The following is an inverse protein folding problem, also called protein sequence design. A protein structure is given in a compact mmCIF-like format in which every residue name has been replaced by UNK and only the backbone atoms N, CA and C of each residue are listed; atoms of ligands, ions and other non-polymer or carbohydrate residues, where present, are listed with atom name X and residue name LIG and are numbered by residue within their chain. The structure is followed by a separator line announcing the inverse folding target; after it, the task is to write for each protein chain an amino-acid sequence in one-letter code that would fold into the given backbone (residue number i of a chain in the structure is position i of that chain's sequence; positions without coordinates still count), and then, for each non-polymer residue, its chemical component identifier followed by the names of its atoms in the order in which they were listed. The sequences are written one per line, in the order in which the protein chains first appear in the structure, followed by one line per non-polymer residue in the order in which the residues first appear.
data_IF_169918556653
#
_entry.id   IF_169918556653
#
_cell.length_a   1.000
_cell.length_b   1.000
_cell.length_c   1.000
_cell.angle_alpha   90.00
_cell.angle_beta   90.00
_cell.angle_gamma   90.00
#
_symmetry.space_group_name_H-M   'P 1'
#
loop_
_entity.id
_entity.type
_entity.pdbx_description
1 polymer ?
#
# COMPACT_ATOMS: atom_id res chain seq x y z
N UNK A 1 12.90 -28.51 -11.12
CA UNK A 1 13.60 -26.94 -11.33
C UNK A 1 13.79 -26.79 -10.15
N UNK A 2 14.32 -25.31 -10.13
CA UNK A 2 14.15 -24.42 -8.36
C UNK A 2 12.68 -24.26 -8.39
N UNK A 3 12.11 -23.75 -9.59
CA UNK A 3 10.32 -23.52 -9.34
C UNK A 3 9.83 -25.05 -8.78
N UNK A 4 9.66 -25.73 -8.96
CA UNK A 4 9.55 -27.15 -8.23
C UNK A 4 9.60 -27.40 -6.78
N UNK A 5 10.98 -27.22 -6.45
CA UNK A 5 10.93 -27.51 -5.14
C UNK A 5 10.54 -26.03 -4.23
N UNK A 6 10.84 -24.89 -4.43
CA UNK A 6 10.06 -24.31 -3.48
C UNK A 6 8.48 -24.36 -3.54
N UNK A 7 7.97 -24.80 -4.92
CA UNK A 7 6.17 -25.17 -4.90
C UNK A 7 5.96 -26.30 -3.95
N UNK A 8 6.87 -27.56 -3.90
CA UNK A 8 6.43 -28.55 -2.80
C UNK A 8 6.81 -28.74 -1.63
N UNK A 9 7.85 -27.51 -1.28
CA UNK A 9 8.02 -26.74 -0.08
C UNK A 9 6.68 -25.80 0.37
N UNK A 10 5.81 -24.84 -0.01
CA UNK A 10 4.47 -23.97 0.20
C UNK A 10 3.61 -25.08 0.60
N UNK A 11 3.12 -26.12 -1.05
CA UNK A 11 2.18 -26.63 -1.56
C UNK A 11 1.13 -25.45 -2.14
N UNK A 12 0.06 -25.66 -3.04
CA UNK A 12 -0.92 -25.12 -3.57
C UNK A 12 -2.04 -24.16 -2.81
N UNK A 13 -2.46 -23.41 -2.97
CA UNK A 13 -2.28 -22.12 -4.25
C UNK A 13 -0.62 -21.48 -3.93
N UNK A 14 -0.24 -21.06 -4.97
CA UNK A 14 0.99 -20.22 -4.60
C UNK A 14 0.87 -18.63 -5.34
N UNK A 15 1.65 -17.28 -5.24
CA UNK A 15 1.16 -16.81 -5.79
C UNK A 15 2.94 -16.30 -6.48
N UNK A 16 2.95 -16.04 -7.60
CA UNK A 16 4.10 -16.11 -8.63
C UNK A 16 3.90 -14.48 -8.77
N UNK A 17 5.12 -13.81 -8.34
CA UNK A 17 4.75 -12.51 -8.77
C UNK A 17 6.30 -11.72 -9.37
N UNK A 18 5.89 -10.86 -10.54
CA UNK A 18 7.08 -10.29 -10.53
C UNK A 18 7.92 -8.76 -9.92
N UNK A 19 9.14 -8.55 -9.90
CA UNK A 19 9.63 -7.73 -9.31
C UNK A 19 8.92 -6.36 -8.66
N UNK A 20 8.44 -6.13 -9.90
CA UNK A 20 7.95 -4.56 -9.68
C UNK A 20 6.20 -4.59 -10.17
N UNK A 21 5.73 -5.30 -11.04
CA UNK A 21 4.09 -5.38 -11.39
C UNK A 21 4.23 -7.20 -11.81
N UNK A 22 2.65 -7.41 -11.87
CA UNK A 22 1.74 -8.50 -12.06
C UNK A 22 2.43 -9.54 -10.80
N UNK A 23 1.13 -9.81 -10.64
CA UNK A 23 0.94 -11.48 -10.09
C UNK A 23 -0.19 -12.13 -10.02
N UNK A 24 0.06 -13.34 -10.10
CA UNK A 24 -0.98 -14.32 -10.70
C UNK A 24 -0.84 -15.34 -9.42
N UNK A 25 -2.18 -15.90 -9.24
CA UNK A 25 -2.59 -16.76 -7.89
C UNK A 25 -2.36 -18.45 -9.32
N UNK A 26 -1.86 -19.74 -8.71
CA UNK A 26 -1.68 -20.89 -9.34
C UNK A 26 -2.03 -21.73 -8.02
N UNK A 27 -2.72 -22.86 -8.50
CA UNK A 27 -3.34 -23.72 -8.27
C UNK A 27 -2.21 -25.25 -8.63
N UNK A 28 -1.52 -25.37 -9.23
CA UNK A 28 -0.98 -26.59 -10.10
C UNK A 28 0.68 -26.26 -10.54
N UNK A 29 0.97 -27.31 -11.04
CA UNK A 29 2.78 -27.17 -11.76
C UNK A 29 2.52 -26.49 -12.96
N UNK A 30 1.46 -26.80 -13.54
CA UNK A 30 1.21 -26.18 -14.54
C UNK A 30 1.14 -24.76 -15.14
N UNK A 31 0.12 -24.56 -14.33
CA UNK A 31 -0.55 -22.68 -13.86
C UNK A 31 1.01 -22.51 -13.36
N UNK A 32 1.64 -22.62 -12.29
CA UNK A 32 2.78 -21.74 -11.75
C UNK A 32 3.66 -22.04 -12.83
N UNK A 33 4.48 -22.60 -14.18
CA UNK A 33 5.18 -22.91 -14.89
C UNK A 33 4.99 -21.38 -16.49
N UNK A 34 3.15 -21.68 -16.59
CA UNK A 34 2.90 -20.61 -17.28
C UNK A 34 2.90 -19.49 -16.81
N UNK A 35 2.45 -19.05 -15.99
CA UNK A 35 2.57 -17.56 -15.00
C UNK A 35 4.32 -17.71 -14.77
N UNK A 36 5.00 -18.17 -14.37
CA UNK A 36 6.36 -17.65 -14.35
C UNK A 36 6.88 -17.06 -15.54
N UNK A 37 6.87 -17.83 -17.27
CA UNK A 37 7.16 -17.50 -17.95
C UNK A 37 6.15 -16.52 -18.41
N UNK A 38 5.01 -16.07 -18.32
CA UNK A 38 4.53 -15.06 -18.61
C UNK A 38 5.51 -13.56 -18.02
N UNK A 39 5.03 -13.55 -16.93
CA UNK A 39 5.90 -12.61 -15.81
C UNK A 39 7.20 -12.69 -16.34
N UNK A 40 8.17 -13.66 -16.23
CA UNK A 40 9.52 -13.37 -17.05
C UNK A 40 10.17 -12.86 -18.44
N UNK A 41 8.92 -12.92 -18.92
CA UNK A 41 8.97 -12.63 -20.42
C UNK A 41 8.54 -11.07 -20.44
N UNK A 42 7.60 -10.47 -20.15
CA UNK A 42 7.12 -9.41 -19.66
C UNK A 42 8.02 -8.21 -18.52
N UNK A 43 8.83 -9.05 -17.99
CA UNK A 43 9.20 -8.05 -16.49
C UNK A 43 10.81 -8.45 -16.13
N UNK A 44 10.81 -9.79 -17.14
CA UNK A 44 12.32 -10.04 -16.20
C UNK A 44 12.48 -10.60 -15.27
N UNK A 45 13.50 -11.22 -14.81
CA UNK A 45 14.06 -11.65 -13.63
C UNK A 45 14.90 -10.63 -12.59
N UNK A 46 14.21 -11.17 -11.63
CA UNK A 46 13.77 -11.83 -10.32
C UNK A 46 12.54 -12.38 -10.41
N UNK A 47 11.85 -13.36 -10.32
CA UNK A 47 10.48 -13.33 -9.82
C UNK A 47 10.43 -14.20 -8.45
N UNK A 48 9.36 -13.54 -7.66
CA UNK A 48 9.07 -14.14 -6.62
C UNK A 48 8.09 -14.88 -6.59
N UNK A 49 8.30 -16.06 -5.51
CA UNK A 49 7.12 -17.11 -5.63
C UNK A 49 6.99 -17.00 -4.08
N UNK A 50 5.22 -16.93 -3.13
CA UNK A 50 5.05 -16.62 -2.03
C UNK A 50 4.20 -17.70 -1.93
N UNK A 51 3.63 -18.15 -0.68
CA UNK A 51 2.51 -18.85 -0.25
C UNK A 51 1.08 -18.13 -0.81
N UNK A 52 0.38 -18.58 -0.89
CA UNK A 52 -0.99 -17.79 -1.13
C UNK A 52 -1.55 -17.72 0.54
N UNK A 53 -1.95 -16.17 0.71
CA UNK A 53 -2.49 -16.67 2.50
C UNK A 53 -4.14 -15.78 1.88
N UNK A 54 -4.77 -16.87 2.38
CA UNK A 54 -6.96 -16.77 2.17
C UNK A 54 -6.91 -16.21 3.40
N UNK A 55 -7.52 -14.78 2.96
CA UNK A 55 -7.93 -13.61 3.95
C UNK A 55 -8.47 -12.72 3.59
N UNK A 56 -8.88 -11.01 4.21
CA UNK A 56 -9.46 -10.14 3.54
C UNK A 56 -7.77 -8.97 4.01
N UNK A 57 -7.85 -8.41 2.77
CA UNK A 57 -6.73 -7.47 2.52
C UNK A 57 -7.20 -5.75 3.90
N UNK A 58 -6.32 -5.55 4.00
CA UNK A 58 -5.97 -4.27 4.92
C UNK A 58 -5.05 -3.07 4.35
N UNK A 59 -5.51 -2.25 4.81
CA UNK A 59 -4.03 -1.11 4.74
C UNK A 59 -3.90 -0.14 5.71
N UNK A 60 -2.45 0.32 6.17
CA UNK A 60 -2.72 0.71 7.15
C UNK A 60 -1.40 2.05 6.37
N UNK A 61 -2.32 3.55 6.38
CA UNK A 61 -0.76 4.01 5.71
C UNK A 61 -0.01 5.20 7.39
N UNK A 62 0.71 5.54 6.85
CA UNK A 62 1.65 6.13 8.10
C UNK A 62 3.35 6.97 7.85
N UNK A 63 3.36 8.05 8.66
CA UNK A 63 4.69 8.67 8.62
C UNK A 63 5.73 8.17 9.70
N UNK A 64 6.63 7.97 9.12
CA UNK A 64 7.82 7.59 9.78
C UNK A 64 8.79 9.06 10.24
N UNK A 65 9.50 9.40 11.24
CA UNK A 65 10.63 10.23 10.89
C UNK A 65 11.92 10.30 11.07
N UNK A 66 12.36 9.00 10.34
CA UNK A 66 13.78 8.46 10.29
C UNK A 66 14.57 8.01 11.47
N UNK A 67 13.78 8.41 12.66
CA UNK A 67 14.60 8.38 14.07
C UNK A 67 13.76 6.78 14.58
N UNK A 68 13.20 6.54 13.95
CA UNK A 68 12.11 4.89 14.64
C UNK A 68 10.84 5.58 15.46
N UNK A 69 10.51 6.77 15.36
CA UNK A 69 9.04 7.27 16.00
C UNK A 69 8.34 6.96 14.65
N UNK A 70 6.84 6.52 15.28
CA UNK A 70 5.74 6.63 14.61
C UNK A 70 5.02 8.30 14.55
N UNK A 71 5.08 9.33 13.57
CA UNK A 71 4.05 10.14 13.78
C UNK A 71 2.74 10.18 13.44
N UNK A 72 2.50 9.29 12.37
CA UNK A 72 1.18 9.27 12.13
C UNK A 72 0.89 7.43 11.51
N UNK A 73 -0.22 7.04 11.79
CA UNK A 73 -0.48 5.56 11.32
C UNK A 73 -2.12 5.60 11.46
N UNK A 74 -2.44 5.48 10.36
CA UNK A 74 -4.10 5.09 10.00
C UNK A 74 -4.48 3.94 9.16
N UNK A 75 -5.14 3.13 9.84
CA UNK A 75 -5.25 1.86 9.37
C UNK A 75 -7.30 1.82 8.59
N UNK A 76 -7.29 1.36 7.71
CA UNK A 76 -8.43 1.19 6.63
C UNK A 76 -8.29 0.00 5.86
N UNK A 77 -9.91 0.28 5.88
CA UNK A 77 -10.45 -1.46 4.86
C UNK A 77 -11.05 -0.59 3.70
N UNK A 78 -10.55 -1.23 2.32
CA UNK A 78 -10.99 -1.23 1.21
C UNK A 78 -12.41 -1.92 1.42
N UNK A 79 -13.52 -0.83 0.73
CA UNK A 79 -14.84 -1.37 0.96
C UNK A 79 -14.93 -1.81 -0.50
N UNK A 80 -14.58 -0.73 -1.32
CA UNK A 80 -15.17 -0.94 -2.79
C UNK A 80 -13.98 -0.85 -3.60
N UNK A 81 -13.47 -2.29 -4.54
CA UNK A 81 -12.89 -2.17 -5.28
C UNK A 81 -12.89 -2.15 -6.65
N UNK A 82 -11.92 -0.97 -7.72
CA UNK A 82 -12.17 -1.57 -8.96
C UNK A 82 -11.68 -2.95 -9.62
N UNK A 83 -11.67 -3.05 -11.01
CA UNK A 83 -11.33 -3.77 -11.09
C UNK A 83 -10.12 -4.37 -11.39
N UNK A 84 -9.36 -2.95 -11.40
CA UNK A 84 -8.05 -2.87 -11.06
C UNK A 84 -6.94 -2.94 -9.64
N UNK A 85 -8.06 -3.44 -8.95
CA UNK A 85 -7.76 -3.25 -7.42
C UNK A 85 -7.66 -1.98 -6.62
N UNK A 86 -8.12 -0.84 -7.09
CA UNK A 86 -7.81 0.34 -6.48
C UNK A 86 -8.79 0.24 -5.66
N UNK A 87 -9.07 0.90 -4.43
CA UNK A 87 -9.72 1.44 -3.55
C UNK A 87 -10.59 2.29 -4.35
N UNK A 88 -12.09 2.19 -4.52
CA UNK A 88 -12.74 3.22 -4.68
C UNK A 88 -13.98 4.19 -3.65
N UNK A 89 -13.83 3.21 -2.48
CA UNK A 89 -13.82 3.65 -1.46
C UNK A 89 -13.25 2.79 -0.08
N UNK A 90 -13.39 3.38 0.78
CA UNK A 90 -12.55 2.78 1.75
C UNK A 90 -12.86 3.51 3.14
N UNK A 91 -12.84 2.71 4.63
CA UNK A 91 -13.11 2.84 5.85
C UNK A 91 -12.17 3.03 6.68
N UNK A 92 -12.47 4.40 7.76
CA UNK A 92 -11.04 4.57 8.68
C UNK A 92 -11.55 3.09 9.89
N UNK A 93 -11.06 2.57 9.96
CA UNK A 93 -11.07 1.36 11.34
C UNK A 93 -9.82 1.59 12.34
N UNK A 94 -10.42 0.36 13.18
CA UNK A 94 -9.11 0.42 14.76
C UNK A 94 -8.92 -1.00 14.82
N UNK A 95 -7.70 -1.32 14.78
CA UNK A 95 -7.30 -2.67 14.99
C UNK A 95 -5.88 -2.26 15.71
N UNK A 96 -5.61 -2.68 16.85
CA UNK A 96 -4.57 -2.59 17.89
C UNK A 96 -3.03 -3.22 17.04
N UNK A 97 -3.26 -4.02 16.54
CA UNK A 97 -2.31 -5.61 16.14
C UNK A 97 -1.57 -4.59 14.88
N UNK A 98 -2.54 -4.16 13.92
CA UNK A 98 -2.24 -3.39 12.58
C UNK A 98 -1.54 -2.36 13.02
N UNK A 99 -1.89 -1.58 14.65
CA UNK A 99 -1.07 -0.47 15.02
C UNK A 99 0.32 -0.97 15.07
N UNK A 100 0.33 -1.81 16.39
CA UNK A 100 1.69 -2.25 16.79
C UNK A 100 2.72 -3.18 15.92
N UNK A 101 2.13 -3.46 14.98
CA UNK A 101 2.50 -4.02 13.58
C UNK A 101 3.30 -2.92 12.92
N UNK A 102 2.82 -1.74 12.83
CA UNK A 102 3.42 -0.81 12.00
C UNK A 102 4.43 0.57 12.93
N UNK A 103 4.50 0.32 13.94
CA UNK A 103 4.91 0.75 14.95
C UNK A 103 6.49 -0.29 15.10
N UNK A 104 6.37 -1.31 15.23
CA UNK A 104 7.41 -2.26 14.69
C UNK A 104 8.33 -1.99 13.77
N UNK A 105 7.28 -1.72 12.25
CA UNK A 105 8.12 -1.82 11.52
C UNK A 105 9.16 -0.34 11.27
N UNK A 106 8.22 0.78 12.10
CA UNK A 106 8.82 2.21 11.89
C UNK A 106 10.10 2.02 12.46
N UNK A 107 10.28 1.43 13.93
CA UNK A 107 11.05 1.47 14.51
C UNK A 107 12.43 0.49 14.39
N UNK A 108 11.80 -0.63 13.52
CA UNK A 108 13.11 -1.50 13.54
C UNK A 108 13.56 -1.24 12.33
N UNK A 109 13.05 -0.29 11.28
CA UNK A 109 13.81 0.53 10.19
C UNK A 109 14.17 1.74 10.25
N UNK A 110 13.78 2.59 11.18
CA UNK A 110 13.90 3.64 11.20
C UNK A 110 13.40 4.47 10.06
N UNK A 111 11.94 4.31 9.97
CA UNK A 111 11.32 4.56 8.28
C UNK A 111 11.19 6.25 8.35
N UNK A 112 11.73 6.69 7.30
CA UNK A 112 11.84 7.96 6.83
C UNK A 112 10.78 8.34 5.62
N UNK A 113 9.95 9.40 6.19
CA UNK A 113 8.75 9.72 4.98
C UNK A 113 7.21 8.80 5.11
N UNK A 114 6.21 8.91 4.57
CA UNK A 114 5.56 8.93 4.22
C UNK A 114 5.60 7.19 3.76
N UNK A 115 4.57 6.05 4.31
CA UNK A 115 4.24 4.43 3.61
C UNK A 115 3.13 4.59 2.99
N UNK A 116 2.67 3.05 2.41
CA UNK A 116 1.43 2.41 2.65
C UNK A 116 1.64 0.91 2.86
N UNK A 117 1.28 0.25 3.71
CA UNK A 117 1.44 -0.93 4.37
C UNK A 117 0.22 -2.01 3.52
N UNK A 118 0.36 -2.65 2.82
CA UNK A 118 -0.49 -3.77 2.92
C UNK A 118 -0.84 -5.17 3.22
N UNK A 119 -1.55 -5.53 4.21
CA UNK A 119 -1.94 -6.43 4.91
C UNK A 119 -2.68 -7.48 4.53
N UNK A 120 -2.54 -8.90 5.25
CA UNK A 120 -3.25 -9.84 4.89
C UNK A 120 -3.63 -10.19 5.91
N UNK A 121 -5.11 -10.53 6.49
CA UNK A 121 -5.41 -10.82 7.81
C UNK A 121 -6.31 -12.43 7.38
N UNK A 122 -5.72 -13.08 7.89
CA UNK A 122 -6.10 -14.92 7.79
C UNK A 122 -7.36 -14.77 8.34
N UNK A 123 -8.28 -16.36 8.63
CA UNK A 123 -9.11 -16.66 9.07
C UNK A 123 -8.87 -16.72 10.56
N UNK A 124 -7.90 -17.05 10.91
CA UNK A 124 -7.64 -17.39 12.34
C UNK A 124 -6.81 -15.72 13.39
N UNK A 125 -7.26 -15.00 12.13
CA UNK A 125 -7.24 -13.37 12.39
C UNK A 125 -5.60 -13.00 12.26
N UNK A 126 -4.86 -13.51 12.05
CA UNK A 126 -2.96 -13.29 11.96
C UNK A 126 -3.22 -12.34 10.76
N UNK A 127 -2.31 -10.94 11.00
CA UNK A 127 -1.83 -10.38 9.92
C UNK A 127 -0.43 -10.68 9.00
N UNK A 128 -0.33 -10.43 7.64
CA UNK A 128 0.78 -10.70 7.15
C UNK A 128 1.42 -9.59 6.30
N UNK A 129 2.29 -9.43 6.26
CA UNK A 129 2.88 -7.76 5.26
C UNK A 129 3.19 -8.32 3.91
N UNK A 130 2.38 -7.88 3.46
CA UNK A 130 2.18 -8.63 1.87
C UNK A 130 2.77 -7.38 1.27
N UNK A 131 2.90 -6.11 0.88
CA UNK A 131 3.46 -5.09 0.45
C UNK A 131 3.98 -3.73 1.40
N UNK A 132 5.06 -3.03 1.08
CA UNK A 132 5.48 -1.79 1.93
C UNK A 132 5.88 -0.86 0.63
N UNK A 133 4.94 -0.13 0.23
CA UNK A 133 4.48 0.44 -0.90
C UNK A 133 5.86 2.47 -0.07
N UNK A 134 6.61 2.61 -0.50
CA UNK A 134 7.48 3.70 0.03
C UNK A 134 7.11 5.23 -0.06
N UNK A 135 5.39 5.07 -0.34
CA UNK A 135 4.84 6.38 -0.90
C UNK A 135 3.51 6.87 -0.30
N UNK A 136 3.09 7.86 -0.17
CA UNK A 136 1.83 8.05 0.06
C UNK A 136 1.10 7.58 -0.90
N UNK A 137 -0.13 6.86 -0.11
CA UNK A 137 -1.10 6.16 -0.84
C UNK A 137 -2.23 7.24 -1.60
N UNK A 138 -2.43 7.12 -2.74
CA UNK A 138 -3.74 8.10 -3.53
C UNK A 138 -5.10 8.20 -2.64
N UNK A 139 -4.74 7.37 -1.88
CA UNK A 139 -6.09 7.57 -0.47
C UNK A 139 -6.34 8.41 0.79
N UNK A 140 -4.59 8.88 0.57
CA UNK A 140 -3.83 9.82 1.89
C UNK A 140 -4.86 10.98 2.33
N UNK A 141 -6.13 11.37 1.57
CA UNK A 141 -6.76 12.35 2.12
C UNK A 141 -8.01 11.53 3.46
N UNK A 142 -8.21 10.25 3.52
CA UNK A 142 -9.00 9.89 4.33
C UNK A 142 -8.02 9.90 5.71
N UNK A 143 -6.35 9.73 5.50
CA UNK A 143 -6.02 9.99 7.18
C UNK A 143 -6.10 11.39 7.39
N UNK A 144 -6.24 12.44 6.62
CA UNK A 144 -6.87 14.11 7.07
C UNK A 144 -7.91 14.10 7.14
N UNK A 145 -8.83 13.25 7.02
CA UNK A 145 -10.30 13.54 7.18
C UNK A 145 -10.76 12.80 9.07
N UNK A 146 -9.23 11.89 9.18
CA UNK A 146 -9.63 10.78 10.46
C UNK A 146 -9.12 12.16 11.24
N UNK A 147 -8.17 13.32 11.14
CA UNK A 147 -7.57 14.31 11.87
C UNK A 147 -6.43 14.21 11.68
N UNK A 148 -5.61 13.36 10.82
CA UNK A 148 -3.85 12.87 10.65
C UNK A 148 -3.56 13.60 9.69
N UNK A 149 -2.74 14.61 9.37
CA UNK A 149 -3.07 15.11 8.01
C UNK A 149 -0.79 14.91 7.64
N UNK A 150 -1.11 13.77 7.21
CA UNK A 150 0.81 13.49 6.86
C UNK A 150 0.85 14.19 5.63
N UNK A 151 0.37 14.47 4.74
CA UNK A 151 1.39 15.52 4.18
C UNK A 151 1.78 16.74 4.26
N UNK A 152 0.83 17.30 5.21
CA UNK A 152 1.28 18.30 6.43
C UNK A 152 2.60 17.88 7.31
N UNK A 153 2.55 17.08 7.84
CA UNK A 153 3.58 17.04 8.86
C UNK A 153 4.80 16.14 8.21
N UNK A 154 4.62 15.60 6.62
CA UNK A 154 6.15 15.14 6.20
C UNK A 154 6.52 16.40 5.70
N UNK A 155 5.74 17.51 4.79
CA UNK A 155 6.04 18.86 4.61
C UNK A 155 7.35 19.49 6.04
N UNK A 156 6.46 19.45 7.31
CA UNK A 156 7.49 19.82 8.42
C UNK A 156 8.65 19.19 8.76
N UNK A 157 8.44 17.76 8.62
CA UNK A 157 9.73 16.98 9.02
C UNK A 157 10.71 17.42 7.91
N UNK A 158 10.22 17.44 6.57
CA UNK A 158 11.33 17.86 5.82
C UNK A 158 11.79 19.18 5.71
N UNK A 159 11.05 20.60 6.54
CA UNK A 159 11.66 21.38 6.81
C UNK A 159 12.83 21.57 8.20
N UNK A 160 12.67 20.29 8.77
CA UNK A 160 13.06 20.31 10.37
C UNK A 160 12.39 20.98 10.99
N UNK A 161 10.90 21.21 11.37
CA UNK A 161 9.98 21.38 12.30
C UNK A 161 9.62 20.89 13.17
N UNK A 162 9.08 20.87 14.01
CA UNK A 162 8.63 20.49 14.94
C UNK A 162 7.55 19.92 14.80
N UNK A 163 7.51 18.13 14.62
CA UNK A 163 6.09 17.60 14.49
C UNK A 163 6.06 16.51 14.89
N UNK A 164 5.42 16.87 16.52
CA UNK A 164 4.56 15.60 17.00
C UNK A 164 3.82 14.45 16.44
N UNK A 165 4.16 13.78 17.21
CA UNK A 165 3.14 12.63 16.66
C UNK A 165 1.68 12.89 16.57
N UNK A 166 0.76 12.61 16.01
CA UNK A 166 -0.96 12.57 16.98
C UNK A 166 -0.88 11.17 16.98
N UNK A 167 -2.02 11.65 18.04
CA UNK A 167 -2.52 10.92 18.74
C UNK A 167 -3.46 9.77 18.90
N UNK A 168 -4.50 10.40 18.18
CA UNK A 168 -6.23 10.32 17.77
C UNK A 168 -6.66 10.27 16.64
N UNK A 169 -6.85 9.15 16.03
CA UNK A 169 -8.20 9.90 14.90
C UNK A 169 -9.72 9.08 15.10
N UNK A 170 -10.30 9.82 13.83
CA UNK A 170 -11.99 9.46 14.08
C UNK A 170 -11.96 8.27 13.13
N UNK A 171 -12.73 6.65 13.73
CA UNK A 171 -13.09 5.57 13.13
C UNK A 171 -14.61 5.57 12.89
N UNK A 172 -14.04 4.89 11.74
CA UNK A 172 -15.75 4.97 10.46
C UNK A 172 -15.95 5.50 9.74
N UNK A 173 -15.30 6.48 9.68
CA UNK A 173 -15.22 7.62 8.68
C UNK A 173 -15.05 6.84 7.29
N UNK A 174 -15.90 7.12 5.93
CA UNK A 174 -15.76 6.80 4.90
C UNK A 174 -15.10 8.00 3.74
N UNK A 175 -14.16 7.81 2.90
CA UNK A 175 -14.19 8.39 1.64
C UNK A 175 -14.65 7.71 0.29
N UNK A 176 -15.25 8.49 -0.28
CA UNK A 176 -16.07 7.54 -1.97
C UNK A 176 -15.04 8.56 -2.41
N UNK A 177 -14.96 8.13 -4.11
CA UNK A 177 -14.45 8.83 -4.84
C UNK A 177 -15.48 8.92 -5.90
N UNK A 178 -15.32 9.98 -6.60
CA UNK A 178 -15.92 10.47 -7.71
C UNK A 178 -15.30 11.32 -8.70
N UNK A 179 -15.36 11.37 -9.85
CA UNK A 179 -15.01 12.18 -10.96
C UNK A 179 -15.72 13.36 -11.24
N UNK A 180 -14.93 14.68 -11.63
CA UNK A 180 -15.38 16.05 -12.08
C UNK A 180 -14.50 16.86 -13.10
N UNK A 181 -15.30 16.70 -13.92
CA UNK A 181 -14.90 17.34 -15.09
C UNK A 181 -14.35 19.23 -14.89
N UNK A 182 -12.78 19.06 -15.10
CA UNK A 182 -12.64 20.41 -15.61
C UNK A 182 -12.20 21.02 -16.60
N UNK A 183 -13.23 22.13 -16.63
CA UNK A 183 -13.44 23.04 -17.55
C UNK A 183 -12.42 24.53 -17.98
N UNK A 184 -11.46 24.20 -18.74
CA UNK A 184 -9.77 24.96 -18.29
C UNK A 184 -9.76 25.82 -19.85
N UNK A 185 -8.92 27.05 -20.04
CA UNK A 185 -8.74 27.86 -20.99
C UNK A 185 -7.73 26.95 -21.76
N UNK A 186 -7.30 26.35 -22.93
CA UNK A 186 -6.48 25.69 -23.33
C UNK A 186 -5.02 26.60 -23.65
N UNK A 187 -5.05 27.70 -22.86
CA UNK A 187 -3.77 28.87 -23.21
C UNK A 187 -3.07 28.58 -21.75
N UNK A 188 -3.58 28.61 -20.83
CA UNK A 188 -3.50 28.12 -19.23
C UNK A 188 -2.42 26.79 -19.61
N UNK A 189 -3.34 26.01 -20.07
CA UNK A 189 -2.73 24.76 -20.68
C UNK A 189 -1.60 24.46 -20.86
N UNK A 190 -1.85 25.16 -22.20
CA UNK A 190 -0.62 25.72 -22.94
C UNK A 190 1.27 26.09 -22.31
N UNK A 191 0.79 27.34 -20.98
CA UNK A 191 1.47 27.80 -19.89
C UNK A 191 2.20 26.80 -19.45
N UNK A 192 1.21 25.70 -18.90
CA UNK A 192 2.14 24.90 -17.85
C UNK A 192 2.45 23.91 -18.83
N UNK A 193 1.95 23.65 -20.08
CA UNK A 193 2.81 22.21 -20.48
C UNK A 193 4.26 22.79 -21.21
N UNK A 194 4.37 24.06 -21.40
CA UNK A 194 5.73 24.57 -22.05
C UNK A 194 6.57 24.88 -20.96
N UNK A 195 6.47 25.50 -20.21
CA UNK A 195 6.91 26.21 -18.70
C UNK A 195 7.05 25.41 -17.57
N UNK A 196 6.35 24.92 -17.06
CA UNK A 196 5.86 23.96 -16.07
C UNK A 196 5.12 24.85 -14.59
N UNK A 197 4.54 26.04 -15.01
CA UNK A 197 3.88 26.95 -14.23
C UNK A 197 2.64 27.96 -14.95
N UNK A 198 1.75 28.53 -14.23
CA UNK A 198 0.53 29.58 -14.72
C UNK A 198 1.31 30.84 -14.77
#
# INVERSE_FOLDING_TARGET
GKLQKIVSEYGFPVVIKGKFYDAGITHNMEQAISQYHKISAKWGLPIIIQEFINGTEFNVTGLGDGKGNTISAVPMRKQYITDKGKAWGGISISDQKMLDLTEQFISSTKWKGGFELELMKNKDGEFYILEINPRIPAWVYLAVGVGQNIPEALVRLAMGMDTPPYKDYEVGKMFIRYSWDMIVDLEEFQQISTFGEL
#
